data_IF_712191379903
#
_entry.id   IF_712191379903
#
_cell.length_a   1.000
_cell.length_b   1.000
_cell.length_c   1.000
_cell.angle_alpha   90.00
_cell.angle_beta   90.00
_cell.angle_gamma   90.00
#
_symmetry.space_group_name_H-M   'P 1'
#
loop_
_entity.id
_entity.type
_entity.pdbx_description
1 polymer ?
#
# COMPACT_ATOMS: atom_id res chain seq x y z
N UNK A 1 -22.03 5.49 7.64
CA UNK A 1 -21.27 5.67 9.22
C UNK A 1 -21.15 7.01 9.62
N UNK A 2 -19.85 7.53 8.39
CA UNK A 2 -19.41 8.84 9.14
C UNK A 2 -20.22 10.07 9.15
N UNK A 3 -21.14 10.17 7.94
CA UNK A 3 -21.94 11.46 7.64
C UNK A 3 -23.53 10.95 8.64
N UNK A 4 -23.67 9.71 9.31
CA UNK A 4 -24.59 9.95 10.67
C UNK A 4 -23.86 10.41 11.90
N UNK A 5 -22.55 10.54 11.55
CA UNK A 5 -21.54 10.83 13.16
C UNK A 5 -21.54 12.30 13.22
N UNK A 6 -21.48 12.94 11.66
CA UNK A 6 -20.79 14.24 11.82
C UNK A 6 -21.98 15.20 12.26
N UNK A 7 -23.41 15.23 12.98
CA UNK A 7 -23.64 16.02 13.57
C UNK A 7 -23.37 16.69 15.12
N UNK A 8 -23.13 14.98 15.33
CA UNK A 8 -22.69 14.91 16.84
C UNK A 8 -21.11 15.53 16.89
N UNK A 9 -19.96 15.11 15.81
CA UNK A 9 -19.00 15.75 15.77
C UNK A 9 -18.88 17.36 15.78
N UNK A 10 -19.93 17.97 15.23
CA UNK A 10 -20.24 19.73 14.61
C UNK A 10 -20.05 19.88 16.68
N UNK A 11 -21.16 19.22 17.24
CA UNK A 11 -21.73 19.82 18.29
C UNK A 11 -20.66 19.73 19.51
N UNK A 12 -19.71 18.67 19.49
CA UNK A 12 -19.23 17.96 20.60
C UNK A 12 -17.72 17.86 20.66
N UNK A 13 -17.25 18.03 19.16
CA UNK A 13 -16.12 17.39 19.16
C UNK A 13 -14.82 19.35 18.60
N UNK A 14 -14.40 19.69 19.21
CA UNK A 14 -13.14 20.64 17.98
C UNK A 14 -12.66 19.83 17.34
N UNK A 15 -12.57 20.36 15.83
CA UNK A 15 -12.09 19.25 14.92
C UNK A 15 -11.24 20.60 14.30
N UNK A 16 -9.87 20.29 14.48
CA UNK A 16 -8.33 21.27 13.83
C UNK A 16 -7.98 21.00 12.34
N UNK A 17 -8.30 19.49 12.02
CA UNK A 17 -7.84 19.33 10.64
C UNK A 17 -8.95 17.81 10.20
N UNK A 18 -9.08 17.64 8.95
CA UNK A 18 -9.61 16.86 8.33
C UNK A 18 -8.01 16.36 7.27
N UNK A 19 -7.65 14.75 7.69
CA UNK A 19 -6.80 14.36 6.01
C UNK A 19 -7.53 13.45 5.66
N UNK A 20 -6.96 13.74 4.68
CA UNK A 20 -8.17 12.16 3.60
C UNK A 20 -6.75 11.68 2.79
N UNK A 21 -6.65 10.61 3.53
CA UNK A 21 -6.06 9.62 3.16
C UNK A 21 -6.63 9.27 1.78
N UNK A 22 -5.33 8.46 1.17
CA UNK A 22 -5.84 7.88 -0.97
C UNK A 22 -6.69 8.77 -1.02
N UNK A 23 -6.61 9.84 -1.46
CA UNK A 23 -7.78 10.74 -2.25
C UNK A 23 -7.78 10.70 -3.38
N UNK A 24 -6.89 9.73 -4.16
CA UNK A 24 -7.38 9.09 -5.61
C UNK A 24 -8.82 8.02 -6.00
N UNK A 25 -9.17 7.76 -4.38
CA UNK A 25 -10.05 7.20 -3.96
C UNK A 25 -11.52 7.81 -4.44
N UNK A 26 -11.29 9.61 -4.64
CA UNK A 26 -12.32 10.14 -4.97
C UNK A 26 -12.91 10.43 -6.09
N UNK A 27 -12.05 9.67 -6.81
CA UNK A 27 -12.29 10.36 -8.43
C UNK A 27 -12.59 8.79 -9.33
N UNK A 28 -13.49 9.40 -9.58
CA UNK A 28 -14.64 8.26 -11.01
C UNK A 28 -12.96 8.11 -12.27
N UNK A 29 -12.60 8.66 -12.63
CA UNK A 29 -10.93 8.50 -13.45
C UNK A 29 -9.91 7.56 -12.92
N UNK A 30 -9.93 7.72 -11.65
CA UNK A 30 -9.05 7.18 -10.48
C UNK A 30 -9.19 5.16 -10.81
N UNK A 31 -8.06 5.22 -10.50
CA UNK A 31 -7.93 3.06 -10.70
C UNK A 31 -8.57 2.70 -9.23
N UNK A 32 -8.61 3.38 -8.59
CA UNK A 32 -9.32 2.61 -7.16
C UNK A 32 -10.68 3.14 -6.52
N UNK A 33 -11.41 3.39 -7.63
CA UNK A 33 -12.59 4.54 -7.39
C UNK A 33 -13.54 3.91 -5.63
N UNK A 34 -14.01 4.45 -5.15
CA UNK A 34 -14.59 4.52 -3.72
C UNK A 34 -16.13 5.20 -3.51
N UNK A 35 -17.21 4.94 -4.27
CA UNK A 35 -18.44 6.03 -3.90
C UNK A 35 -18.31 6.48 -2.32
N UNK A 36 -18.05 6.03 -1.20
CA UNK A 36 -18.09 6.74 -0.01
C UNK A 36 -17.27 7.45 0.27
N UNK A 37 -15.82 7.65 -0.76
CA UNK A 37 -14.89 8.59 -0.86
C UNK A 37 -15.30 9.89 -1.61
N UNK A 38 -16.83 9.91 -2.62
CA UNK A 38 -17.10 10.97 -3.53
C UNK A 38 -17.74 11.79 -2.44
N UNK A 39 -18.22 11.51 -1.38
CA UNK A 39 -19.23 12.30 -0.50
C UNK A 39 -18.59 12.98 0.85
N UNK A 40 -17.35 12.73 0.63
CA UNK A 40 -16.57 13.93 1.49
C UNK A 40 -16.66 15.01 1.60
N UNK A 41 -16.88 15.69 0.08
CA UNK A 41 -17.30 16.93 -0.12
C UNK A 41 -18.56 17.27 0.72
N UNK A 42 -18.97 16.79 1.45
CA UNK A 42 -20.16 17.33 2.78
C UNK A 42 -19.35 18.03 4.13
N UNK A 43 -17.87 17.30 4.17
CA UNK A 43 -17.10 17.39 5.22
C UNK A 43 -16.60 19.42 5.29
N UNK A 44 -16.60 19.85 4.09
CA UNK A 44 -15.96 21.16 3.37
C UNK A 44 -17.64 22.12 3.99
N UNK A 45 -18.58 21.38 4.21
CA UNK A 45 -20.02 21.84 3.36
C UNK A 45 -20.75 22.25 4.98
N UNK A 46 -20.14 20.84 5.97
CA UNK A 46 -20.84 21.29 7.35
C UNK A 46 -19.76 21.79 8.10
N UNK A 47 -18.37 21.98 7.76
CA UNK A 47 -17.12 22.46 8.66
C UNK A 47 -16.40 23.57 7.45
N UNK A 48 -16.67 24.54 7.49
CA UNK A 48 -16.17 25.39 6.29
C UNK A 48 -15.00 26.39 6.83
N UNK A 49 -14.48 26.46 8.00
CA UNK A 49 -13.56 26.72 8.62
C UNK A 49 -12.43 25.59 9.17
N UNK A 50 -12.64 24.26 8.76
CA UNK A 50 -11.99 23.58 8.98
C UNK A 50 -10.89 23.14 7.71
N UNK A 51 -9.95 23.11 8.19
CA UNK A 51 -8.52 23.24 6.74
C UNK A 51 -8.85 21.52 6.72
N UNK A 52 -8.33 21.14 5.28
CA UNK A 52 -8.83 19.85 4.51
C UNK A 52 -7.38 19.37 3.69
N UNK A 53 -7.01 18.58 4.22
CA UNK A 53 -5.65 17.87 3.64
C UNK A 53 -5.71 16.54 3.17
N UNK A 54 -5.69 16.41 1.38
CA UNK A 54 -5.93 15.72 0.56
C UNK A 54 -4.46 14.71 0.46
N UNK A 55 -4.15 13.52 0.48
CA UNK A 55 -2.89 13.25 0.31
C UNK A 55 -3.22 11.52 -0.38
N UNK A 56 -2.33 11.68 -1.34
CA UNK A 56 -2.63 10.71 -2.51
C UNK A 56 -0.65 10.22 -3.10
N UNK A 57 -1.02 9.06 -3.15
CA UNK A 57 0.65 8.90 -3.95
C UNK A 57 0.83 8.92 -5.60
N UNK A 58 -1.07 8.34 -5.81
CA UNK A 58 -1.26 8.28 -7.63
C UNK A 58 -2.17 8.56 -7.77
N UNK A 59 -1.93 10.00 -7.95
CA UNK A 59 -2.79 11.14 -8.79
C UNK A 59 -1.85 11.69 -9.90
N UNK A 60 -2.67 11.28 -11.28
CA UNK A 60 -2.27 12.27 -12.39
C UNK A 60 -3.01 13.91 -12.66
N UNK A 61 -3.11 14.33 -13.48
CA UNK A 61 -3.36 15.65 -13.38
C UNK A 61 -5.03 15.54 -13.62
N UNK A 62 -6.01 14.82 -13.98
CA UNK A 62 -7.07 14.66 -14.36
C UNK A 62 -7.52 14.61 -12.84
N UNK A 63 -7.08 13.07 -12.23
CA UNK A 63 -7.27 13.23 -10.87
C UNK A 63 -7.03 14.34 -9.79
N UNK A 64 -6.03 14.65 -10.03
CA UNK A 64 -6.10 15.82 -8.87
C UNK A 64 -6.77 16.98 -8.97
N UNK A 65 -7.43 17.36 -10.24
CA UNK A 65 -8.43 18.20 -10.59
C UNK A 65 -10.02 18.01 -9.87
N UNK A 66 -10.45 16.28 -10.22
CA UNK A 66 -11.62 16.10 -9.81
C UNK A 66 -12.03 16.15 -8.40
N UNK A 67 -10.18 15.40 -7.42
CA UNK A 67 -9.91 15.44 -6.00
C UNK A 67 -10.73 16.99 -5.33
N UNK A 68 -9.86 17.93 -6.14
CA UNK A 68 -10.27 19.21 -5.45
C UNK A 68 -12.31 20.17 -5.78
N UNK A 69 -12.14 19.19 -6.84
CA UNK A 69 -13.57 19.82 -6.95
C UNK A 69 -14.56 18.82 -6.35
N UNK A 70 -14.52 17.42 -5.89
CA UNK A 70 -15.38 16.62 -4.96
C UNK A 70 -15.18 16.87 -3.82
N UNK A 71 -14.29 17.49 -3.45
CA UNK A 71 -13.80 18.28 -2.03
C UNK A 71 -13.88 19.58 -1.58
N UNK A 72 -14.85 20.12 -3.12
CA UNK A 72 -15.41 21.79 -3.15
C UNK A 72 -13.64 22.65 -2.58
N UNK A 73 -12.50 22.15 -2.34
CA UNK A 73 -11.62 22.91 -2.75
C UNK A 73 -10.47 23.54 -3.72
N UNK A 74 -11.27 24.02 -4.33
CA UNK A 74 -10.50 24.49 -5.88
C UNK A 74 -9.26 25.57 -5.61
N UNK A 75 -9.43 26.11 -4.51
CA UNK A 75 -7.92 27.18 -4.23
C UNK A 75 -7.46 26.19 -3.04
N UNK A 76 -6.85 25.18 -2.81
CA UNK A 76 -6.09 24.73 -2.20
C UNK A 76 -4.82 24.37 -2.74
N UNK A 77 -4.01 24.75 -2.05
CA UNK A 77 -2.48 24.85 -2.55
C UNK A 77 -1.63 23.51 -2.63
N UNK A 78 -1.36 22.69 -4.36
CA UNK A 78 -1.00 21.84 -4.48
C UNK A 78 0.64 21.67 -4.45
N UNK A 79 1.09 20.06 -3.54
CA UNK A 79 2.66 20.03 -3.77
C UNK A 79 2.38 18.79 -4.58
N UNK A 80 3.00 19.17 -5.28
CA UNK A 80 3.63 17.55 -6.25
C UNK A 80 5.31 17.33 -6.20
N UNK A 81 5.31 16.17 -6.10
CA UNK A 81 6.82 15.31 -5.94
C UNK A 81 6.63 15.24 -7.08
N UNK A 82 7.93 14.35 -7.44
CA UNK A 82 8.17 13.40 -8.96
C UNK A 82 7.90 12.45 -8.45
N UNK A 83 7.25 10.81 -9.09
CA UNK A 83 7.03 9.93 -9.13
C UNK A 83 8.70 9.07 -9.00
N UNK A 84 9.69 9.53 -9.80
CA UNK A 84 11.26 9.55 -9.45
C UNK A 84 11.67 8.88 -8.97
N UNK A 85 12.26 7.72 -8.25
CA UNK A 85 12.80 7.04 -7.43
C UNK A 85 14.02 6.68 -7.53
N UNK A 86 15.31 7.32 -7.72
CA UNK A 86 16.54 7.29 -8.53
C UNK A 86 17.39 6.21 -7.63
N UNK A 87 16.89 5.96 -6.22
CA UNK A 87 17.60 4.64 -5.43
C UNK A 87 16.73 3.62 -5.55
N UNK A 88 15.60 3.56 -6.54
CA UNK A 88 15.05 2.25 -6.73
C UNK A 88 15.20 1.68 -8.20
N UNK A 89 15.98 0.58 -8.53
CA UNK A 89 16.48 0.12 -9.92
C UNK A 89 14.74 -0.79 -10.19
N UNK A 90 14.45 -0.88 -11.24
CA UNK A 90 13.16 -1.98 -11.98
C UNK A 90 13.76 -2.70 -12.97
N UNK A 91 13.33 -4.03 -12.89
CA UNK A 91 14.35 -4.54 -13.97
C UNK A 91 12.95 -5.68 -13.85
N UNK A 92 12.12 -6.25 -15.26
CA UNK A 92 11.46 -6.99 -15.60
C UNK A 92 12.00 -8.29 -16.29
N UNK A 93 12.00 -9.42 -16.00
CA UNK A 93 12.09 -10.34 -16.73
C UNK A 93 11.31 -11.25 -17.09
N UNK A 94 10.70 -11.88 -18.54
CA UNK A 94 9.44 -11.83 -19.00
C UNK A 94 10.02 -13.59 -19.63
N UNK A 95 9.02 -14.51 -19.94
CA UNK A 95 9.05 -15.70 -20.76
C UNK A 95 9.52 -16.62 -19.69
N UNK A 96 9.84 -16.67 -18.65
CA UNK A 96 10.50 -17.85 -17.01
C UNK A 96 9.39 -18.25 -17.34
N UNK A 97 9.93 -20.27 -17.13
CA UNK A 97 8.97 -21.06 -16.36
C UNK A 97 9.46 -21.12 -15.05
N UNK A 98 8.96 -22.07 -14.18
CA UNK A 98 8.88 -22.01 -12.31
C UNK A 98 10.37 -22.43 -12.50
N UNK A 99 11.06 -23.52 -12.89
CA UNK A 99 12.45 -23.38 -12.76
C UNK A 99 13.28 -22.27 -12.84
N UNK A 100 13.46 -21.73 -13.82
CA UNK A 100 14.16 -20.63 -14.42
C UNK A 100 13.97 -19.46 -13.21
N UNK A 101 12.30 -19.09 -13.30
CA UNK A 101 12.15 -17.95 -11.99
C UNK A 101 12.84 -18.35 -10.54
N UNK A 102 12.82 -19.33 -10.14
CA UNK A 102 13.30 -19.61 -9.01
C UNK A 102 14.59 -19.78 -8.82
N UNK A 103 15.47 -20.11 -10.15
CA UNK A 103 16.81 -20.12 -10.11
C UNK A 103 17.14 -18.31 -10.34
N UNK A 104 16.18 -17.78 -10.74
CA UNK A 104 16.84 -16.31 -11.30
C UNK A 104 16.71 -15.40 -9.61
N UNK A 105 15.41 -16.20 -9.21
CA UNK A 105 15.33 -15.68 -7.32
C UNK A 105 16.47 -15.97 -6.69
N UNK A 106 17.18 -17.04 -7.07
CA UNK A 106 18.09 -17.81 -5.91
C UNK A 106 19.22 -17.08 -6.28
N UNK A 107 19.75 -16.52 -7.56
CA UNK A 107 20.79 -16.12 -8.06
C UNK A 107 21.05 -14.24 -7.90
N UNK A 108 19.46 -13.82 -7.25
CA UNK A 108 19.52 -12.87 -7.42
C UNK A 108 19.59 -12.46 -5.44
N UNK A 109 19.75 -13.20 -4.67
CA UNK A 109 19.26 -13.50 -3.39
C UNK A 109 20.81 -13.54 -2.72
N UNK A 110 21.87 -14.39 -4.04
CA UNK A 110 22.91 -15.05 -3.35
C UNK A 110 23.93 -13.66 -3.72
N UNK A 111 23.69 -12.77 -4.51
CA UNK A 111 23.94 -11.23 -4.97
C UNK A 111 23.73 -10.25 -3.66
N UNK A 112 22.95 -10.56 -2.82
CA UNK A 112 22.13 -9.66 -2.06
C UNK A 112 22.02 -10.51 -0.89
N UNK A 113 22.97 -11.62 -0.37
CA UNK A 113 23.20 -12.29 1.19
C UNK A 113 23.13 -11.53 2.22
N UNK A 114 22.96 -9.94 2.64
CA UNK A 114 22.65 -9.32 3.84
C UNK A 114 22.05 -8.20 3.47
N UNK A 115 21.15 -8.82 2.61
CA UNK A 115 19.40 -7.53 2.55
C UNK A 115 18.46 -8.58 2.75
N UNK A 116 17.57 -7.66 3.48
CA UNK A 116 16.30 -7.98 3.71
C UNK A 116 15.30 -8.08 2.52
N UNK A 117 14.20 -8.64 2.15
CA UNK A 117 13.66 -8.96 0.76
C UNK A 117 12.46 -9.53 1.29
N UNK A 118 11.60 -9.12 0.00
CA UNK A 118 9.98 -9.39 0.07
C UNK A 118 9.96 -9.87 -1.16
N UNK A 119 9.32 -11.18 -1.05
CA UNK A 119 9.02 -11.78 -2.56
C UNK A 119 7.32 -11.91 -2.74
N UNK A 120 6.89 -11.35 -3.97
CA UNK A 120 4.92 -11.11 -3.62
C UNK A 120 4.65 -12.22 -4.94
N UNK A 121 4.27 -13.18 -3.89
CA UNK A 121 4.05 -14.47 -5.57
C UNK A 121 2.14 -13.88 -5.48
N UNK A 122 2.00 -14.74 -6.52
CA UNK A 122 0.38 -14.71 -7.05
C UNK A 122 -0.96 -15.65 -6.06
N UNK A 123 -0.43 -16.67 -5.49
CA UNK A 123 -0.95 -17.72 -4.99
C UNK A 123 -0.35 -18.37 -3.41
N UNK A 124 -1.24 -18.33 -2.70
CA UNK A 124 -0.51 -19.24 -1.52
C UNK A 124 0.52 -20.48 -1.17
N UNK A 125 -0.18 -20.96 -2.59
CA UNK A 125 1.10 -22.69 -2.42
C UNK A 125 2.30 -22.01 -3.48
N UNK A 126 2.12 -21.37 -4.70
CA UNK A 126 3.58 -20.62 -4.71
C UNK A 126 4.39 -19.41 -3.94
N UNK A 127 3.71 -18.98 -2.73
CA UNK A 127 4.47 -18.54 -1.60
C UNK A 127 5.00 -19.36 -1.16
N UNK A 128 4.48 -20.92 -0.48
CA UNK A 128 5.02 -21.28 0.17
C UNK A 128 6.01 -22.34 -0.49
N UNK A 129 6.22 -23.16 -1.43
CA UNK A 129 7.14 -23.37 -2.38
C UNK A 129 8.37 -22.50 -2.47
N UNK A 130 8.28 -21.25 -3.00
CA UNK A 130 9.12 -20.45 -3.16
C UNK A 130 10.11 -20.33 -1.69
N UNK A 131 9.44 -19.90 -0.62
CA UNK A 131 9.95 -20.14 0.84
C UNK A 131 10.62 -21.48 0.89
N UNK A 132 10.16 -22.54 0.51
CA UNK A 132 10.82 -24.00 0.96
C UNK A 132 11.80 -24.33 -0.03
N UNK A 133 12.28 -24.04 -1.20
CA UNK A 133 13.04 -23.84 -2.14
C UNK A 133 13.96 -22.93 -1.64
N UNK A 134 13.96 -21.26 -0.99
CA UNK A 134 14.50 -20.92 -0.75
C UNK A 134 15.74 -21.38 0.91
N UNK A 135 14.60 -22.13 1.50
CA UNK A 135 15.26 -22.69 2.77
C UNK A 135 15.97 -23.72 2.12
N UNK A 136 16.10 -24.64 1.39
CA UNK A 136 16.97 -25.59 0.96
C UNK A 136 18.07 -24.86 0.28
N UNK A 137 18.19 -23.59 0.25
CA UNK A 137 19.42 -23.06 0.03
C UNK A 137 19.61 -21.90 1.27
N UNK A 138 19.44 -22.46 2.51
CA UNK A 138 20.10 -21.60 3.84
C UNK A 138 19.44 -20.32 3.87
N UNK A 139 18.62 -20.00 2.95
CA UNK A 139 17.81 -18.34 3.65
C UNK A 139 16.94 -18.63 4.50
N UNK A 140 17.11 -17.75 5.45
CA UNK A 140 16.16 -17.53 6.15
C UNK A 140 14.81 -16.91 5.73
N UNK A 141 13.42 -17.46 5.79
CA UNK A 141 12.23 -17.53 5.32
C UNK A 141 11.27 -17.36 6.32
N UNK A 142 10.65 -16.28 5.98
CA UNK A 142 9.10 -16.77 6.65
C UNK A 142 8.26 -16.47 5.54
N UNK A 143 7.03 -17.54 5.73
CA UNK A 143 5.90 -17.15 5.01
C UNK A 143 4.54 -16.34 5.29
N UNK A 144 4.22 -15.59 4.33
CA UNK A 144 2.73 -14.45 4.79
C UNK A 144 1.71 -14.65 3.89
N UNK A 145 0.61 -15.19 4.10
CA UNK A 145 -0.92 -15.36 3.19
C UNK A 145 -2.20 -15.10 4.43
N UNK A 146 -3.55 -14.96 3.62
CA UNK A 146 -4.50 -15.10 4.41
C UNK A 146 -5.11 -16.44 5.10
N UNK A 147 -4.33 -17.73 4.92
CA UNK A 147 -4.08 -18.87 5.18
C UNK A 147 -3.85 -19.31 6.53
N UNK A 148 -2.92 -18.02 6.88
CA UNK A 148 -2.21 -18.39 8.16
C UNK A 148 -3.09 -17.56 9.28
N UNK A 149 -3.03 -18.48 10.45
CA UNK A 149 -3.60 -17.74 11.48
C UNK A 149 -3.15 -16.25 11.97
N UNK A 150 -3.69 -15.54 13.09
CA UNK A 150 -3.57 -14.27 12.94
C UNK A 150 -1.93 -14.15 14.20
N UNK A 151 -1.67 -15.13 14.68
CA UNK A 151 -0.39 -15.41 15.76
C UNK A 151 0.48 -15.69 14.61
N UNK A 152 0.28 -16.51 13.87
CA UNK A 152 1.62 -16.89 12.41
C UNK A 152 1.68 -15.47 11.58
N UNK A 153 0.38 -15.04 11.28
CA UNK A 153 1.14 -13.69 10.33
C UNK A 153 1.87 -12.81 11.03
N UNK A 154 1.10 -12.30 12.35
CA UNK A 154 1.89 -11.77 13.62
C UNK A 154 3.70 -11.95 13.58
N UNK A 155 4.00 -13.54 14.08
CA UNK A 155 4.95 -13.30 13.96
C UNK A 155 6.27 -13.37 12.83
N UNK A 156 5.64 -13.96 11.61
CA UNK A 156 6.31 -13.69 10.96
C UNK A 156 6.59 -12.25 10.48
N UNK A 157 5.71 -11.25 10.91
CA UNK A 157 6.02 -9.86 10.32
C UNK A 157 7.18 -9.39 11.56
N UNK A 158 6.60 -10.17 12.71
CA UNK A 158 7.72 -9.64 13.75
C UNK A 158 9.22 -10.07 13.19
N UNK A 159 8.96 -11.48 13.47
CA UNK A 159 10.72 -12.04 12.97
C UNK A 159 11.33 -11.28 11.96
N UNK A 160 10.88 -10.62 10.89
CA UNK A 160 11.07 -9.85 9.75
C UNK A 160 11.70 -8.38 9.95
N UNK A 161 10.69 -7.71 10.78
CA UNK A 161 10.79 -6.08 11.24
C UNK A 161 12.29 -6.66 12.51
N UNK A 162 12.30 -7.80 13.18
CA UNK A 162 13.43 -7.45 14.18
C UNK A 162 14.67 -8.63 13.31
N UNK A 163 15.26 -8.56 12.26
CA UNK A 163 16.27 -9.24 11.30
C UNK A 163 16.15 -11.04 11.67
N UNK A 164 15.18 -11.38 12.06
CA UNK A 164 15.88 -13.14 12.57
C UNK A 164 15.45 -13.89 11.16
N UNK A 165 14.23 -13.18 10.16
CA UNK A 165 13.91 -13.49 8.90
C UNK A 165 14.73 -12.93 7.85
N UNK A 166 15.34 -13.23 6.82
CA UNK A 166 15.87 -12.10 6.18
C UNK A 166 14.96 -12.25 4.91
N UNK A 167 14.32 -13.37 4.66
CA UNK A 167 13.13 -13.10 3.47
C UNK A 167 11.74 -13.16 3.65
N UNK A 168 10.69 -12.57 3.25
CA UNK A 168 8.74 -12.76 3.27
C UNK A 168 8.84 -13.34 1.84
N UNK A 169 8.11 -14.02 1.64
CA UNK A 169 7.74 -14.63 0.91
C UNK A 169 5.76 -14.23 1.35
N UNK A 170 5.44 -13.38 0.30
CA UNK A 170 3.92 -12.76 0.38
C UNK A 170 3.41 -13.12 -0.68
N UNK A 171 1.46 -13.18 -0.08
CA UNK A 171 0.93 -12.71 -1.08
C UNK A 171 0.81 -11.06 -0.80
N UNK A 172 0.06 -10.12 -1.59
CA UNK A 172 -0.50 -9.00 -2.27
C UNK A 172 -0.73 -8.27 -0.34
N UNK A 173 -0.94 -9.10 0.65
CA UNK A 173 -1.74 -8.52 2.14
C UNK A 173 -0.54 -8.90 3.10
N UNK A 174 0.96 -8.25 2.30
CA UNK A 174 2.24 -8.25 3.70
C UNK A 174 2.59 -6.75 3.54
N UNK A 175 2.11 -5.92 4.21
CA UNK A 175 2.63 -4.76 4.65
C UNK A 175 1.58 -3.75 5.87
#
# INVERSE_FOLDING_TARGET
RLLVELPFLQENVEISLFAIDEAHCISAWGHDFRPEYAQLGILRETFPNVPIVALTATADKVTRTDILEQLHIPNARMFVSSFDRPNLNLDVKRGMNTKERNQAILQFMLRHQHDCGIIYCMSRKTTESVAAYLRSHQFTTAVYHAGLTVEEREKAQNDFVCDRVQIVCATIAFG
#
